data_IF_862017852242
#
_entry.id   IF_862017852242
#
_cell.length_a   1.000
_cell.length_b   1.000
_cell.length_c   1.000
_cell.angle_alpha   90.00
_cell.angle_beta   90.00
_cell.angle_gamma   90.00
#
_symmetry.space_group_name_H-M   'P 1'
#
loop_
_entity.id
_entity.type
_entity.pdbx_description
1 polymer ?
#
# COMPACT_ATOMS: atom_id res chain seq x y z
N UNK A 1 22.17 -15.95 9.42
CA UNK A 1 22.16 -14.83 9.14
C UNK A 1 20.86 -14.25 8.57
N UNK A 2 19.95 -13.70 9.66
CA UNK A 2 18.72 -13.78 8.97
C UNK A 2 19.08 -13.01 7.28
N UNK A 3 18.32 -13.15 6.61
CA UNK A 3 17.80 -12.84 5.32
C UNK A 3 16.54 -11.79 5.37
N UNK A 4 17.18 -10.35 6.04
CA UNK A 4 16.58 -8.94 6.00
C UNK A 4 17.22 -8.53 4.89
N UNK A 5 16.58 -9.75 3.51
CA UNK A 5 16.62 -9.24 1.89
C UNK A 5 16.41 -7.23 2.19
N UNK A 6 17.33 -6.91 1.91
CA UNK A 6 17.00 -5.36 1.51
C UNK A 6 16.06 -5.44 -0.13
N UNK A 7 14.92 -5.77 0.10
CA UNK A 7 14.29 -5.97 -0.60
C UNK A 7 13.45 -4.14 -0.63
N UNK A 8 13.59 -3.53 -2.14
CA UNK A 8 13.91 -2.21 -2.25
C UNK A 8 11.93 -1.56 -1.81
N UNK A 9 11.25 -2.81 -2.37
CA UNK A 9 9.85 -2.77 -2.09
C UNK A 9 9.24 -3.00 -0.61
N UNK A 10 10.29 -3.28 0.18
CA UNK A 10 9.84 -2.74 1.43
C UNK A 10 10.69 -1.36 2.23
N UNK A 11 11.37 -0.83 1.50
CA UNK A 11 11.87 0.49 1.88
C UNK A 11 10.31 1.51 1.34
N UNK A 12 10.51 1.21 0.20
CA UNK A 12 9.15 1.96 -0.79
C UNK A 12 7.92 1.68 -0.26
N UNK A 13 7.38 0.67 0.59
CA UNK A 13 6.33 0.46 1.00
C UNK A 13 6.22 1.45 2.47
N UNK A 14 7.59 1.19 3.27
CA UNK A 14 7.43 1.82 4.32
C UNK A 14 7.36 3.17 4.81
N UNK A 15 7.79 3.94 3.84
CA UNK A 15 7.87 5.49 2.96
C UNK A 15 5.72 5.74 2.73
N UNK A 16 5.26 4.88 1.94
CA UNK A 16 3.93 5.51 1.45
C UNK A 16 3.22 4.71 2.55
N UNK A 17 3.74 4.03 3.64
CA UNK A 17 2.67 3.30 4.68
C UNK A 17 2.50 4.85 5.80
N UNK A 18 3.82 5.37 5.93
CA UNK A 18 3.90 6.24 6.82
C UNK A 18 2.73 7.53 5.98
N UNK A 19 2.95 7.89 5.22
CA UNK A 19 1.91 8.96 4.21
C UNK A 19 0.42 8.65 4.07
N UNK A 20 0.38 7.08 3.69
CA UNK A 20 -1.17 6.64 4.15
C UNK A 20 -1.90 6.57 5.45
N UNK A 21 -0.71 6.62 6.57
CA UNK A 21 -1.15 6.75 7.45
C UNK A 21 -1.50 8.01 8.10
N UNK A 22 -0.62 9.13 7.80
CA UNK A 22 -0.90 10.45 7.94
C UNK A 22 -2.17 11.17 7.23
N UNK A 23 -2.24 10.61 6.39
CA UNK A 23 -3.62 10.83 5.48
C UNK A 23 -4.85 10.43 6.14
N UNK A 24 -4.98 9.08 6.44
CA UNK A 24 -6.05 7.93 7.04
C UNK A 24 -6.07 9.02 8.28
N UNK A 25 -5.40 9.60 8.94
CA UNK A 25 -5.58 10.21 10.21
C UNK A 25 -5.82 11.68 10.28
N UNK A 26 -5.46 12.58 9.40
CA UNK A 26 -5.97 13.47 8.75
C UNK A 26 -7.74 13.44 8.61
N UNK A 27 -7.98 12.44 8.27
CA UNK A 27 -9.28 11.95 8.05
C UNK A 27 -10.34 11.63 8.82
N UNK A 28 -9.76 11.50 9.96
CA UNK A 28 -10.56 11.19 11.02
C UNK A 28 -10.82 9.44 11.43
N UNK A 29 -9.78 8.72 10.66
CA UNK A 29 -9.85 7.67 10.65
C UNK A 29 -9.01 7.44 12.15
N UNK A 30 -9.24 6.12 12.71
CA UNK A 30 -8.73 6.04 14.12
C UNK A 30 -7.32 5.11 14.03
N UNK A 31 -6.47 5.30 14.90
CA UNK A 31 -4.96 4.89 14.81
C UNK A 31 -5.19 3.22 14.62
N UNK A 32 -6.07 2.43 15.54
CA UNK A 32 -6.72 1.03 15.32
C UNK A 32 -6.90 0.50 13.75
N UNK A 33 -7.67 1.69 13.16
CA UNK A 33 -8.59 1.58 11.52
C UNK A 33 -7.44 1.52 10.61
N UNK A 34 -6.26 2.79 11.05
CA UNK A 34 -5.24 2.73 10.02
C UNK A 34 -4.35 1.93 9.97
N UNK A 35 -3.83 1.41 11.57
CA UNK A 35 -2.74 0.03 11.32
C UNK A 35 -3.63 -0.53 10.79
N UNK A 36 -4.79 -1.32 10.66
CA UNK A 36 -5.13 -2.63 10.10
C UNK A 36 -5.42 -2.60 8.41
N UNK A 37 -5.74 -0.92 8.23
CA UNK A 37 -5.66 -0.53 6.92
C UNK A 37 -4.24 -0.81 6.05
N UNK A 38 -3.39 -0.43 6.92
CA UNK A 38 -1.75 -0.70 6.53
C UNK A 38 -1.39 -2.04 6.64
N UNK A 39 -1.74 -2.98 7.05
CA UNK A 39 -1.21 -4.48 7.61
C UNK A 39 -1.99 -4.89 6.36
N UNK A 40 -3.26 -4.76 5.95
CA UNK A 40 -3.81 -5.38 4.61
C UNK A 40 -3.26 -5.08 3.22
N UNK A 41 -3.36 -3.74 3.29
CA UNK A 41 -2.50 -3.28 2.08
C UNK A 41 -1.11 -3.67 1.78
N UNK A 42 -0.23 -4.23 3.12
CA UNK A 42 0.80 -5.17 2.84
C UNK A 42 1.02 -6.41 2.65
N UNK A 43 -0.03 -6.72 2.72
CA UNK A 43 -0.29 -8.34 2.29
C UNK A 43 -0.73 -8.42 0.57
N UNK A 44 -1.76 -7.31 0.07
CA UNK A 44 -1.82 -7.21 -1.02
C UNK A 44 -0.71 -6.52 -2.03
N UNK A 45 0.09 -5.89 -1.23
CA UNK A 45 0.81 -4.91 -2.00
C UNK A 45 2.44 -6.27 -2.19
N UNK A 46 2.76 -6.87 -1.57
CA UNK A 46 3.75 -7.81 -1.33
C UNK A 46 3.30 -8.93 -2.79
N UNK A 47 1.93 -9.75 -2.44
CA UNK A 47 1.23 -10.35 -3.08
C UNK A 47 1.46 -9.88 -4.46
N UNK A 48 1.18 -8.77 -4.70
CA UNK A 48 0.74 -8.65 -6.53
C UNK A 48 2.34 -8.14 -7.16
N UNK A 49 3.59 -7.84 -6.04
CA UNK A 49 4.91 -7.93 -6.72
C UNK A 49 5.70 -8.74 -6.73
N UNK A 50 5.11 -10.21 -6.04
CA UNK A 50 5.11 -11.38 -6.52
C UNK A 50 6.74 -11.89 -6.39
N UNK A 51 6.91 -13.08 -5.61
CA UNK A 51 8.53 -13.93 -5.01
C UNK A 51 9.44 -13.33 -6.68
N UNK A 52 10.58 -12.75 -6.39
CA UNK A 52 11.25 -13.40 -7.58
C UNK A 52 11.66 -14.45 -7.85
N UNK A 53 10.60 -15.12 -8.47
CA UNK A 53 10.68 -16.53 -9.10
C UNK A 53 10.95 -16.19 -10.10
N UNK A 54 12.93 -16.89 -10.61
CA UNK A 54 13.26 -16.25 -11.33
C UNK A 54 12.90 -16.67 -13.11
N UNK A 55 11.55 -17.10 -12.90
CA UNK A 55 11.24 -17.60 -14.04
C UNK A 55 10.40 -16.49 -14.86
N UNK A 56 9.84 -15.96 -14.20
CA UNK A 56 8.81 -14.61 -15.21
C UNK A 56 10.02 -13.12 -14.59
N UNK A 57 10.68 -13.14 -14.72
CA UNK A 57 11.78 -11.87 -15.47
C UNK A 57 11.83 -11.02 -16.57
N UNK A 58 10.41 -11.09 -17.20
CA UNK A 58 9.96 -10.53 -18.38
C UNK A 58 8.44 -9.83 -17.68
N UNK A 59 8.08 -10.32 -16.95
CA UNK A 59 7.09 -8.86 -16.62
C UNK A 59 7.17 -7.68 -16.33
N UNK A 60 6.97 -6.86 -16.37
CA UNK A 60 7.30 -5.74 -16.32
C UNK A 60 7.29 -5.34 -14.91
N UNK A 61 8.85 -4.45 -14.28
CA UNK A 61 8.64 -4.34 -12.86
C UNK A 61 7.67 -3.54 -12.61
N UNK A 62 7.00 -3.89 -11.98
CA UNK A 62 5.34 -3.35 -11.26
C UNK A 62 5.97 -1.93 -11.06
N UNK A 63 5.34 -1.02 -10.81
CA UNK A 63 5.67 0.83 -10.58
C UNK A 63 5.01 0.22 -8.90
N UNK A 64 6.22 0.47 -7.72
CA UNK A 64 5.87 -0.05 -6.37
C UNK A 64 4.81 1.56 -6.51
N UNK A 65 4.51 2.43 -6.65
CA UNK A 65 3.74 3.58 -5.67
C UNK A 65 2.40 3.12 -6.57
N UNK A 66 1.95 2.58 -8.03
CA UNK A 66 0.90 2.44 -8.52
C UNK A 66 0.56 1.02 -7.54
N UNK A 67 1.53 -0.10 -7.56
CA UNK A 67 1.16 -1.12 -6.45
C UNK A 67 0.99 -0.88 -5.04
N UNK A 68 1.13 0.11 -4.35
CA UNK A 68 0.90 0.47 -2.73
C UNK A 68 -0.87 0.95 -3.01
N UNK A 69 -0.59 2.15 -4.49
CA UNK A 69 -2.09 2.80 -4.11
C UNK A 69 -3.57 1.73 -4.59
N UNK A 70 -3.31 1.08 -5.36
CA UNK A 70 -4.52 0.12 -5.57
C UNK A 70 -4.24 -0.93 -4.72
N UNK A 71 -3.64 -1.24 -3.68
CA UNK A 71 -3.41 -2.20 -2.33
C UNK A 71 -4.27 -1.39 -1.09
N UNK A 72 -3.73 -0.15 -0.60
CA UNK A 72 -4.47 0.46 -0.19
C UNK A 72 -5.89 0.96 -0.35
N UNK A 73 -6.77 1.74 -1.75
CA UNK A 73 -7.44 1.51 -2.07
C UNK A 73 -8.43 0.43 -1.90
N UNK A 74 -8.25 -0.96 -2.27
CA UNK A 74 -8.95 -2.26 -1.63
C UNK A 74 -8.80 -2.44 -0.28
N UNK A 75 -7.80 -2.06 0.45
CA UNK A 75 -8.22 -2.38 1.82
C UNK A 75 -9.14 -0.93 2.59
N UNK A 76 -8.71 0.06 2.19
CA UNK A 76 -9.80 1.15 2.43
C UNK A 76 -11.72 0.34 2.26
N UNK A 77 -11.56 0.20 0.63
CA UNK A 77 -12.79 -0.09 0.45
C UNK A 77 -13.17 -1.27 0.50
N UNK A 78 -12.47 -2.56 1.69
CA UNK A 78 -13.23 -3.41 2.29
C UNK A 78 -13.39 -2.77 3.85
N UNK A 79 -12.83 -1.85 4.63
CA UNK A 79 -13.25 -1.23 5.57
C UNK A 79 -13.64 0.13 6.06
N UNK A 80 -13.67 0.96 4.98
CA UNK A 80 -14.57 1.94 5.36
C UNK A 80 -14.86 2.43 3.52
N UNK A 81 -15.76 1.48 3.00
CA UNK A 81 -16.47 1.57 1.83
C UNK A 81 -16.82 2.76 1.54
N UNK A 82 -17.38 4.00 2.10
CA UNK A 82 -17.81 5.27 2.04
C UNK A 82 -16.58 6.02 1.61
N UNK A 83 -15.89 5.97 2.37
CA UNK A 83 -14.15 7.09 1.62
C UNK A 83 -13.53 6.36 0.77
N UNK A 84 -13.89 5.60 -0.15
CA UNK A 84 -14.01 5.19 -1.41
C UNK A 84 -14.35 6.56 -2.34
N UNK A 85 -14.88 7.20 -2.38
CA UNK A 85 -15.86 8.01 -2.80
C UNK A 85 -15.25 9.71 -3.05
N UNK A 86 -14.40 9.43 -1.59
CA UNK A 86 -13.84 10.92 -1.01
C UNK A 86 -11.67 10.70 -0.89
N UNK A 87 -11.82 10.25 0.08
CA UNK A 87 -10.31 10.24 0.71
C UNK A 87 -9.45 9.23 0.34
N UNK A 88 -10.38 7.77 0.03
CA UNK A 88 -10.03 6.63 -0.21
C UNK A 88 -9.77 6.50 -1.76
N UNK A 89 -10.31 7.38 -2.39
CA UNK A 89 -10.70 7.68 -3.52
C UNK A 89 -8.86 7.26 -4.46
N UNK A 90 -8.75 6.43 -5.86
CA UNK A 90 -7.55 6.59 -6.32
C UNK A 90 -6.75 7.90 -6.25
N UNK A 91 -7.36 8.80 -6.57
CA UNK A 91 -6.97 10.40 -7.00
C UNK A 91 -6.27 10.80 -5.57
N UNK A 92 -6.76 10.55 -4.86
CA UNK A 92 -6.56 11.40 -3.38
C UNK A 92 -5.20 10.30 -2.90
N UNK A 93 -5.60 9.20 -2.73
CA UNK A 93 -4.61 7.79 -2.43
C UNK A 93 -3.36 8.16 -3.13
N UNK A 94 -3.39 8.59 -4.60
CA UNK A 94 -2.25 8.85 -5.31
C UNK A 94 -1.56 9.99 -5.03
N UNK A 95 -2.28 11.16 -4.75
CA UNK A 95 -1.47 12.39 -4.23
C UNK A 95 -0.91 12.61 -2.50
N UNK A 96 -1.26 11.40 -1.89
CA UNK A 96 -1.34 11.12 -0.44
C UNK A 96 0.41 10.37 -0.48
N UNK A 97 0.37 9.80 -1.30
CA UNK A 97 1.42 9.21 -1.18
C UNK A 97 2.85 9.41 -2.19
N UNK A 98 2.66 10.28 -2.97
CA UNK A 98 3.62 11.34 -3.61
C UNK A 98 4.52 11.69 -2.89
#
# INVERSE_FOLDING_TARGET
MSAFDENPYSVHFAHFAAKLEQHLRKNGVSCDDADRIIEESSALYFEKLGPSNKLFKFLKKSDPERVFVDSARRAIAARLPEAVSTFGSQVELTKAVH
#
